data_IF_007501764253
#
_entry.id   IF_007501764253
#
_cell.length_a   1.000
_cell.length_b   1.000
_cell.length_c   1.000
_cell.angle_alpha   90.00
_cell.angle_beta   90.00
_cell.angle_gamma   90.00
#
_symmetry.space_group_name_H-M   'P 1'
#
loop_
_entity.id
_entity.type
_entity.pdbx_description
1 polymer ?
#
# COMPACT_ATOMS: atom_id res chain seq x y z
N UNK A 1 -93.59 -27.67 -39.05
CA UNK A 1 -93.00 -26.61 -39.93
C UNK A 1 -91.79 -27.13 -40.49
N UNK A 2 -92.33 -27.56 -42.49
CA UNK A 2 -91.70 -27.70 -42.89
C UNK A 2 -90.09 -28.83 -42.85
N UNK A 3 -89.79 -30.04 -43.77
CA UNK A 3 -89.39 -30.12 -44.56
C UNK A 3 -88.36 -29.17 -45.26
N UNK A 4 -86.83 -30.10 -45.31
CA UNK A 4 -86.66 -30.84 -46.76
C UNK A 4 -85.24 -31.33 -46.71
N UNK A 5 -84.44 -31.99 -47.22
CA UNK A 5 -84.37 -33.41 -48.23
C UNK A 5 -82.95 -33.92 -47.84
N UNK A 6 -82.96 -35.15 -47.57
CA UNK A 6 -81.84 -36.06 -48.11
C UNK A 6 -82.57 -37.33 -48.60
N UNK A 7 -82.07 -37.68 -49.92
CA UNK A 7 -80.92 -39.14 -49.78
C UNK A 7 -79.80 -39.18 -49.89
N UNK A 8 -78.14 -39.64 -50.02
CA UNK A 8 -78.00 -40.94 -49.97
C UNK A 8 -76.92 -40.97 -49.48
N UNK A 9 -76.86 -41.54 -48.22
CA UNK A 9 -74.83 -41.69 -47.77
C UNK A 9 -75.47 -43.47 -47.37
N UNK A 10 -74.23 -44.47 -48.29
CA UNK A 10 -74.30 -45.77 -48.55
C UNK A 10 -73.51 -46.07 -47.07
N UNK A 11 -74.05 -47.08 -46.31
CA UNK A 11 -73.35 -47.39 -44.72
C UNK A 11 -72.30 -48.42 -45.14
N UNK A 12 -71.32 -48.82 -44.45
CA UNK A 12 -70.72 -49.42 -44.12
C UNK A 12 -70.49 -49.28 -42.30
N UNK A 13 -71.07 -50.49 -41.62
CA UNK A 13 -70.99 -50.82 -40.23
C UNK A 13 -69.76 -51.75 -39.81
N UNK A 14 -69.68 -52.16 -38.77
CA UNK A 14 -69.57 -52.35 -37.64
C UNK A 14 -68.46 -52.24 -36.71
N UNK A 15 -67.91 -52.06 -35.67
CA UNK A 15 -68.37 -52.71 -34.11
C UNK A 15 -67.57 -51.71 -33.12
N UNK A 16 -68.39 -51.51 -32.04
CA UNK A 16 -67.87 -51.60 -30.58
C UNK A 16 -68.22 -52.09 -29.90
N UNK A 17 -67.25 -52.69 -28.88
CA UNK A 17 -67.80 -53.07 -27.47
C UNK A 17 -66.36 -52.97 -26.75
N UNK A 18 -66.33 -52.29 -25.66
CA UNK A 18 -65.11 -52.52 -25.18
C UNK A 18 -65.10 -53.38 -23.74
N UNK A 19 -64.13 -53.88 -23.40
CA UNK A 19 -64.08 -54.68 -21.92
C UNK A 19 -62.53 -54.45 -21.75
N UNK A 20 -62.46 -54.54 -20.37
CA UNK A 20 -60.31 -53.97 -20.04
C UNK A 20 -59.51 -54.78 -19.55
N UNK A 21 -58.57 -54.58 -20.02
CA UNK A 21 -57.12 -55.27 -20.08
C UNK A 21 -56.74 -55.59 -18.86
N UNK A 22 -56.62 -56.23 -17.76
CA UNK A 22 -55.98 -56.75 -16.53
C UNK A 22 -54.37 -56.23 -16.63
N UNK A 23 -53.96 -56.01 -15.88
CA UNK A 23 -52.59 -55.47 -15.65
C UNK A 23 -51.36 -57.07 -15.43
N UNK A 24 -50.94 -57.44 -15.99
CA UNK A 24 -49.95 -58.47 -15.98
C UNK A 24 -48.72 -58.01 -15.57
N UNK A 25 -48.66 -58.23 -14.36
CA UNK A 25 -46.88 -58.11 -14.20
C UNK A 25 -46.04 -59.49 -14.34
N UNK A 26 -45.11 -59.23 -15.77
CA UNK A 26 -44.17 -60.29 -16.13
C UNK A 26 -44.14 -60.96 -17.63
N UNK A 27 -42.42 -60.16 -17.40
CA UNK A 27 -41.96 -59.98 -19.10
C UNK A 27 -42.18 -59.43 -20.35
N UNK A 28 -41.04 -58.12 -20.01
CA UNK A 28 -40.52 -57.49 -21.41
C UNK A 28 -39.82 -56.48 -21.24
N UNK A 29 -38.45 -56.86 -21.43
CA UNK A 29 -37.87 -55.42 -21.03
C UNK A 29 -38.22 -54.52 -22.57
N UNK A 30 -39.33 -53.69 -22.37
CA UNK A 30 -39.97 -52.36 -22.74
C UNK A 30 -38.38 -51.78 -23.90
N UNK A 31 -37.83 -52.31 -24.81
CA UNK A 31 -37.04 -51.98 -25.51
C UNK A 31 -37.60 -50.20 -25.89
N UNK A 32 -36.75 -49.59 -24.38
CA UNK A 32 -36.75 -47.96 -24.98
C UNK A 32 -35.92 -48.05 -26.06
N UNK A 33 -36.15 -47.57 -27.33
CA UNK A 33 -35.20 -47.54 -28.14
C UNK A 33 -34.90 -46.10 -28.22
N UNK A 34 -33.64 -46.23 -27.43
CA UNK A 34 -32.84 -45.19 -27.60
C UNK A 34 -32.50 -44.57 -28.74
N UNK A 35 -33.24 -43.36 -29.04
CA UNK A 35 -33.06 -42.60 -30.27
C UNK A 35 -31.70 -41.89 -30.29
N UNK A 36 -30.23 -43.22 -30.37
CA UNK A 36 -29.28 -42.54 -30.80
C UNK A 36 -28.98 -41.80 -32.34
N UNK A 37 -29.10 -40.52 -32.11
CA UNK A 37 -29.10 -39.80 -33.05
C UNK A 37 -27.91 -40.20 -33.98
N UNK A 38 -27.49 -41.09 -34.54
CA UNK A 38 -25.71 -41.14 -35.51
C UNK A 38 -25.73 -39.61 -35.77
N UNK A 39 -25.10 -38.74 -35.49
CA UNK A 39 -24.95 -37.53 -36.26
C UNK A 39 -23.98 -38.00 -37.10
N UNK A 40 -24.32 -38.30 -38.81
CA UNK A 40 -23.06 -38.74 -39.48
C UNK A 40 -22.74 -37.24 -40.10
N UNK A 41 -21.07 -36.95 -39.02
CA UNK A 41 -20.53 -36.46 -39.65
C UNK A 41 -19.60 -36.67 -41.12
N UNK A 42 -20.22 -36.37 -42.13
CA UNK A 42 -20.18 -36.44 -43.27
C UNK A 42 -18.71 -35.45 -43.24
N UNK A 43 -17.59 -36.27 -44.14
CA UNK A 43 -16.27 -35.22 -43.82
C UNK A 43 -16.17 -33.62 -44.47
N UNK A 44 -17.12 -33.08 -45.91
CA UNK A 44 -17.28 -32.27 -45.88
C UNK A 44 -17.36 -31.54 -45.03
N UNK A 45 -18.43 -31.71 -43.49
CA UNK A 45 -18.42 -30.83 -42.53
C UNK A 45 -17.24 -30.34 -41.78
N UNK A 46 -16.35 -31.80 -41.58
CA UNK A 46 -15.39 -31.43 -40.95
C UNK A 46 -14.26 -30.83 -41.69
N UNK A 47 -14.01 -31.12 -42.87
CA UNK A 47 -13.54 -29.95 -43.50
C UNK A 47 -13.87 -28.52 -43.74
N UNK A 48 -15.14 -28.20 -43.74
CA UNK A 48 -15.83 -27.21 -43.63
C UNK A 48 -15.36 -26.22 -42.14
N UNK A 49 -15.68 -27.11 -41.27
CA UNK A 49 -15.41 -26.49 -39.79
C UNK A 49 -13.82 -26.43 -39.89
N UNK A 50 -12.79 -27.14 -40.19
CA UNK A 50 -11.24 -26.93 -40.56
C UNK A 50 -11.09 -25.33 -41.07
N UNK A 51 -11.69 -25.55 -42.04
CA UNK A 51 -11.31 -24.16 -43.07
C UNK A 51 -11.73 -22.98 -42.25
N UNK A 52 -12.98 -23.19 -41.68
CA UNK A 52 -13.37 -21.86 -40.66
C UNK A 52 -12.77 -21.78 -39.46
N UNK A 53 -12.47 -22.58 -38.78
CA UNK A 53 -10.94 -22.29 -37.68
C UNK A 53 -9.86 -21.79 -37.90
N UNK A 54 -9.01 -22.54 -39.65
CA UNK A 54 -8.86 -22.00 -40.41
C UNK A 54 -8.54 -20.38 -40.36
N UNK A 55 -9.67 -19.69 -40.75
CA UNK A 55 -9.99 -18.40 -41.66
C UNK A 55 -10.03 -17.87 -40.20
N UNK A 56 -10.75 -18.56 -39.61
CA UNK A 56 -10.75 -17.55 -38.10
C UNK A 56 -9.19 -16.96 -37.52
N UNK A 57 -8.40 -18.09 -37.29
CA UNK A 57 -7.11 -17.81 -36.73
C UNK A 57 -6.27 -17.10 -37.82
N UNK A 58 -6.19 -16.94 -39.16
CA UNK A 58 -5.31 -16.19 -40.34
C UNK A 58 -6.01 -15.06 -39.81
N UNK A 59 -7.21 -14.36 -39.81
CA UNK A 59 -8.09 -12.96 -39.48
C UNK A 59 -7.65 -12.55 -37.98
N UNK A 60 -7.59 -13.60 -37.03
CA UNK A 60 -6.83 -13.08 -35.56
C UNK A 60 -5.67 -12.75 -35.79
N UNK A 61 -4.88 -13.41 -36.60
CA UNK A 61 -3.42 -13.24 -37.07
C UNK A 61 -3.24 -11.99 -37.68
N UNK A 62 -3.77 -11.27 -38.95
CA UNK A 62 -3.76 -10.04 -39.30
C UNK A 62 -4.23 -9.33 -38.88
N UNK A 63 -5.56 -9.35 -37.68
CA UNK A 63 -5.92 -8.23 -36.82
C UNK A 63 -4.90 -7.84 -35.60
N UNK A 64 -4.12 -9.00 -34.85
CA UNK A 64 -3.34 -8.57 -34.26
C UNK A 64 -2.23 -7.99 -34.84
N UNK A 65 -1.52 -8.42 -36.16
CA UNK A 65 -0.92 -7.63 -36.55
C UNK A 65 -0.83 -6.07 -37.61
N UNK A 66 -1.77 -6.08 -37.85
CA UNK A 66 -2.71 -4.98 -38.28
C UNK A 66 -2.40 -3.99 -36.86
N UNK A 67 -3.08 -4.40 -35.44
CA UNK A 67 -2.49 -3.68 -34.47
C UNK A 67 -1.12 -3.22 -33.69
N UNK A 68 -0.66 -4.11 -33.80
CA UNK A 68 0.98 -4.26 -33.70
C UNK A 68 1.72 -2.73 -34.67
N UNK A 69 1.14 -3.30 -35.79
CA UNK A 69 1.63 -2.40 -36.91
C UNK A 69 1.13 -0.37 -37.08
N UNK A 70 -0.11 -0.19 -36.10
CA UNK A 70 -0.71 0.87 -36.05
C UNK A 70 -0.19 2.03 -35.84
N UNK A 71 0.06 2.92 -36.35
CA UNK A 71 1.04 4.34 -35.60
C UNK A 71 0.48 4.65 -35.32
N UNK A 72 -1.61 4.82 -34.92
CA UNK A 72 -2.20 5.73 -34.12
C UNK A 72 -2.10 4.88 -32.95
N UNK A 73 -1.46 3.91 -32.73
CA UNK A 73 -0.85 3.18 -31.41
C UNK A 73 0.06 3.53 -30.96
N UNK A 74 0.59 3.86 -31.64
CA UNK A 74 2.55 4.45 -31.21
C UNK A 74 1.86 5.50 -30.26
N UNK A 75 3.03 5.34 -29.28
CA UNK A 75 2.66 6.19 -27.80
C UNK A 75 3.41 7.97 -28.24
N UNK A 76 2.76 8.90 -28.46
CA UNK A 76 2.98 10.15 -28.39
C UNK A 76 3.29 11.04 -27.75
N UNK A 77 2.24 10.66 -26.24
CA UNK A 77 2.60 11.70 -24.95
C UNK A 77 2.47 11.02 -24.10
N UNK A 78 3.23 11.45 -23.17
CA UNK A 78 3.28 11.00 -21.95
C UNK A 78 2.96 12.18 -20.79
N UNK A 79 2.08 12.05 -19.99
CA UNK A 79 1.64 13.04 -18.72
C UNK A 79 2.66 12.53 -17.48
N UNK A 80 3.17 12.98 -16.89
CA UNK A 80 3.94 12.74 -15.81
C UNK A 80 2.86 13.68 -14.28
N UNK A 81 2.61 13.33 -13.88
CA UNK A 81 1.66 13.96 -12.18
C UNK A 81 2.80 13.16 -11.26
N UNK A 82 3.25 14.68 -10.73
CA UNK A 82 4.11 14.41 -9.42
C UNK A 82 4.05 15.24 -8.73
N UNK A 83 3.69 15.45 -7.35
CA UNK A 83 3.82 16.86 -5.96
C UNK A 83 5.39 17.31 -6.31
N UNK A 84 6.03 16.89 -6.83
CA UNK A 84 7.48 17.11 -6.73
C UNK A 84 7.77 17.42 -8.07
N UNK A 85 8.26 18.81 -8.08
CA UNK A 85 8.62 19.49 -9.77
C UNK A 85 10.32 18.76 -9.96
N UNK A 86 11.10 18.14 -9.50
CA UNK A 86 12.23 18.06 -9.40
C UNK A 86 12.41 16.66 -10.44
N UNK A 87 11.93 15.80 -9.41
CA UNK A 87 10.85 14.16 -10.01
C UNK A 87 10.49 14.40 -10.73
N UNK A 88 9.35 15.26 -11.21
CA UNK A 88 8.52 15.38 -12.49
C UNK A 88 9.10 15.64 -13.53
N UNK A 89 10.38 16.43 -13.22
CA UNK A 89 10.99 16.91 -14.53
C UNK A 89 12.70 15.99 -15.21
N UNK A 90 12.78 15.24 -14.20
CA UNK A 90 13.86 14.33 -14.03
C UNK A 90 12.99 13.09 -15.32
N UNK A 91 11.34 12.65 -14.47
CA UNK A 91 10.61 11.78 -15.22
C UNK A 91 10.41 11.93 -16.64
N UNK A 92 10.02 13.16 -17.11
CA UNK A 92 9.68 13.76 -18.20
C UNK A 92 10.50 13.38 -19.59
N UNK A 93 12.15 14.00 -18.85
CA UNK A 93 13.06 14.03 -19.71
C UNK A 93 13.59 12.35 -19.88
N UNK A 94 13.48 11.86 -19.03
CA UNK A 94 13.73 10.68 -19.51
C UNK A 94 12.40 9.94 -20.14
N UNK A 95 11.71 10.42 -20.95
CA UNK A 95 10.48 10.07 -21.84
C UNK A 95 11.10 10.84 -23.00
N UNK A 96 11.40 12.20 -23.05
CA UNK A 96 11.39 12.96 -23.90
C UNK A 96 12.73 12.69 -25.43
N UNK A 97 12.60 12.46 -26.51
CA UNK A 97 13.31 12.29 -27.53
C UNK A 97 13.32 10.27 -27.92
N UNK A 98 12.50 9.70 -27.14
CA UNK A 98 12.35 8.75 -26.68
C UNK A 98 11.22 7.93 -27.59
N UNK A 99 11.46 6.53 -27.96
CA UNK A 99 10.23 6.33 -29.26
C UNK A 99 9.70 4.84 -27.97
N UNK A 100 8.91 5.22 -27.39
CA UNK A 100 8.19 3.60 -26.39
C UNK A 100 7.77 2.99 -27.24
N UNK A 101 7.13 2.97 -28.64
CA UNK A 101 6.84 1.69 -29.76
C UNK A 101 5.07 1.89 -29.53
N UNK A 102 4.74 0.94 -29.47
CA UNK A 102 2.91 0.78 -29.47
C UNK A 102 2.52 0.35 -28.15
N UNK A 103 2.03 1.24 -27.95
CA UNK A 103 1.09 1.27 -26.37
C UNK A 103 0.47 0.01 -25.74
N UNK A 104 -0.28 -1.03 -26.68
CA UNK A 104 -0.09 -2.24 -26.66
C UNK A 104 0.67 -3.61 -25.93
N UNK A 105 2.35 -2.71 -26.58
CA UNK A 105 3.43 -3.93 -26.16
C UNK A 105 3.97 -3.25 -25.55
N UNK A 106 3.77 -2.11 -24.78
CA UNK A 106 4.60 -1.44 -23.98
C UNK A 106 4.77 -2.31 -22.78
N UNK A 107 5.73 -2.72 -21.97
CA UNK A 107 6.04 -3.33 -20.59
C UNK A 107 5.50 -2.35 -19.44
N UNK A 108 4.58 -2.11 -18.79
CA UNK A 108 3.90 -1.67 -17.77
C UNK A 108 5.57 -1.59 -16.77
N UNK A 109 5.44 -2.85 -16.03
CA UNK A 109 6.05 -3.53 -14.93
C UNK A 109 7.36 -2.82 -15.22
N UNK A 110 8.21 -3.10 -16.39
CA UNK A 110 9.83 -2.61 -16.41
C UNK A 110 9.74 -1.20 -16.19
N UNK A 111 8.64 -0.47 -17.02
CA UNK A 111 8.73 1.10 -16.59
C UNK A 111 8.41 1.36 -15.06
N UNK A 112 7.55 0.80 -14.45
CA UNK A 112 7.19 0.96 -12.64
C UNK A 112 8.83 0.75 -12.16
N UNK A 113 9.24 -0.29 -12.54
CA UNK A 113 10.69 -0.99 -11.49
C UNK A 113 11.37 -0.05 -11.79
N UNK A 114 12.04 0.59 -12.77
CA UNK A 114 13.05 1.68 -13.10
C UNK A 114 12.78 2.45 -12.70
N UNK A 115 11.67 3.41 -12.52
CA UNK A 115 11.13 4.53 -12.06
C UNK A 115 11.53 4.12 -10.02
N UNK A 116 10.66 3.56 -9.60
CA UNK A 116 10.89 2.79 -7.89
C UNK A 116 12.13 2.52 -7.84
N UNK A 117 13.26 2.09 -8.29
CA UNK A 117 14.49 2.30 -8.02
C UNK A 117 15.14 3.66 -7.28
N UNK A 118 14.45 5.16 -7.97
CA UNK A 118 14.46 6.00 -7.10
C UNK A 118 14.37 6.01 -6.27
N UNK A 119 15.14 6.57 -5.00
CA UNK A 119 15.06 6.61 -3.80
C UNK A 119 14.16 7.49 -3.03
N UNK A 120 13.42 8.82 -3.74
CA UNK A 120 12.50 9.63 -3.62
C UNK A 120 11.14 9.02 -3.86
N UNK A 121 11.27 7.94 -4.51
CA UNK A 121 10.17 7.63 -5.03
C UNK A 121 9.22 6.18 -4.67
N UNK A 122 7.80 6.75 -3.65
CA UNK A 122 7.49 5.52 -2.91
C UNK A 122 6.65 4.14 -3.85
N UNK A 123 6.35 4.75 -4.89
CA UNK A 123 4.64 3.82 -5.87
C UNK A 123 5.36 4.86 -7.30
N UNK A 124 4.82 4.12 -8.34
CA UNK A 124 4.86 4.48 -9.36
C UNK A 124 3.67 3.61 -9.96
N UNK A 125 2.62 4.67 -10.67
CA UNK A 125 1.77 3.91 -11.45
C UNK A 125 1.47 4.17 -12.98
N UNK A 126 1.26 3.57 -13.91
CA UNK A 126 1.58 3.85 -15.25
C UNK A 126 0.43 3.18 -15.61
N UNK A 127 -0.65 3.46 -16.72
CA UNK A 127 -1.66 3.63 -17.05
C UNK A 127 -1.47 4.25 -18.67
N UNK A 128 -1.87 2.53 -19.21
CA UNK A 128 -2.23 3.18 -20.75
C UNK A 128 -3.77 3.73 -21.24
N UNK A 129 -3.63 5.11 -21.62
CA UNK A 129 -4.81 5.29 -22.38
C UNK A 129 -4.39 5.77 -23.68
N UNK A 130 -5.71 4.91 -24.38
CA UNK A 130 -5.86 4.60 -25.48
C UNK A 130 -6.33 5.84 -26.53
N UNK A 131 -5.57 6.02 -27.62
CA UNK A 131 -4.65 5.30 -28.26
C UNK A 131 -3.63 5.36 -28.23
N UNK A 132 -3.15 6.33 -27.85
CA UNK A 132 -1.69 6.76 -28.19
C UNK A 132 -1.20 7.30 -26.63
N UNK A 133 -1.74 7.32 -25.63
CA UNK A 133 -1.29 8.80 -24.52
C UNK A 133 -0.69 7.39 -23.08
N UNK A 134 0.06 7.79 -22.67
CA UNK A 134 0.66 6.85 -21.22
C UNK A 134 0.59 8.26 -20.23
N UNK A 135 -0.09 7.45 -18.97
CA UNK A 135 0.07 8.35 -17.88
C UNK A 135 0.69 7.71 -16.82
N UNK A 136 1.28 8.81 -16.17
CA UNK A 136 2.71 8.30 -15.26
C UNK A 136 2.62 8.94 -13.74
N UNK A 137 1.62 7.91 -12.85
CA UNK A 137 1.67 9.08 -11.80
C UNK A 137 2.58 8.33 -11.32
N UNK A 138 3.32 9.46 -9.97
CA UNK A 138 4.30 8.99 -9.24
C UNK A 138 3.53 9.70 -7.78
N UNK A 139 4.28 8.70 -6.58
CA UNK A 139 3.76 9.14 -4.84
C UNK A 139 5.16 9.25 -4.73
N UNK A 140 5.62 10.15 -4.18
CA UNK A 140 6.55 10.33 -3.38
C UNK A 140 6.51 10.12 -1.77
N UNK A 141 7.93 9.67 -1.16
CA UNK A 141 8.44 9.26 0.20
C UNK A 141 8.24 10.65 0.82
N UNK A 142 7.78 10.66 2.08
CA UNK A 142 7.56 11.56 2.93
C UNK A 142 8.56 11.32 3.87
N UNK A 143 9.44 12.25 3.86
CA UNK A 143 10.69 11.87 5.18
C UNK A 143 9.34 11.79 6.72
N UNK A 144 9.90 11.03 7.68
CA UNK A 144 9.58 11.35 8.46
C UNK A 144 10.60 11.13 10.32
N UNK A 145 11.55 10.96 9.75
CA UNK A 145 12.89 11.49 10.82
C UNK A 145 14.35 11.48 9.99
N UNK A 146 15.12 11.77 10.86
CA UNK A 146 16.86 11.71 10.36
C UNK A 146 17.10 10.73 11.68
N UNK A 147 17.78 9.75 10.96
CA UNK A 147 18.40 8.98 11.45
C UNK A 147 19.89 8.86 11.30
N UNK A 148 20.70 8.89 12.59
CA UNK A 148 21.82 9.05 13.02
C UNK A 148 23.05 7.60 12.54
N UNK A 149 23.88 7.66 12.29
CA UNK A 149 24.59 6.23 11.72
C UNK A 149 26.18 6.64 11.67
N UNK A 150 26.81 7.04 10.91
CA UNK A 150 27.98 7.09 10.49
C UNK A 150 27.85 8.67 10.11
N UNK A 151 27.03 9.15 9.19
CA UNK A 151 26.14 9.89 9.00
C UNK A 151 24.58 10.50 8.98
N UNK A 152 24.07 11.82 8.98
CA UNK A 152 22.63 11.75 9.42
C UNK A 152 22.10 11.64 7.60
N UNK A 153 20.88 10.38 7.84
CA UNK A 153 19.87 10.14 6.79
C UNK A 153 18.51 10.81 6.73
N UNK A 154 18.17 11.32 5.95
CA UNK A 154 16.66 11.50 6.02
C UNK A 154 15.52 10.22 6.04
N UNK A 155 14.76 9.43 6.84
CA UNK A 155 14.19 8.14 6.70
C UNK A 155 12.90 8.43 6.37
N UNK A 156 12.05 7.26 5.85
CA UNK A 156 10.24 7.57 5.27
C UNK A 156 10.39 6.33 6.91
N UNK A 157 8.75 5.91 7.12
CA UNK A 157 8.46 5.41 7.90
C UNK A 157 8.60 3.87 7.49
N UNK A 158 8.54 3.69 6.11
CA UNK A 158 9.15 2.24 5.81
C UNK A 158 10.73 1.65 6.24
N UNK A 159 11.44 2.95 6.77
CA UNK A 159 12.86 2.86 6.94
C UNK A 159 13.54 2.71 5.85
N UNK A 160 13.63 3.45 4.82
CA UNK A 160 13.91 3.56 3.76
C UNK A 160 14.74 4.99 3.73
N UNK A 161 16.15 5.21 3.25
CA UNK A 161 17.18 6.11 3.19
C UNK A 161 16.49 6.91 1.91
N UNK A 162 16.18 8.29 2.18
CA UNK A 162 16.14 9.14 0.92
C UNK A 162 17.37 9.64 0.85
N UNK A 163 18.00 10.79 1.50
CA UNK A 163 19.07 11.68 1.11
C UNK A 163 19.76 11.81 2.73
N UNK A 164 21.05 12.11 2.46
CA UNK A 164 22.02 12.37 3.29
C UNK A 164 21.98 13.84 3.82
N UNK A 165 21.90 14.21 4.73
CA UNK A 165 21.85 15.47 5.45
C UNK A 165 23.52 15.86 6.09
N UNK A 166 23.69 17.26 5.43
CA UNK A 166 25.11 17.86 5.71
C UNK A 166 25.14 18.61 6.75
N UNK A 167 25.99 18.75 7.83
CA UNK A 167 26.14 19.63 8.73
C UNK A 167 25.96 20.57 9.15
N UNK A 168 24.76 21.14 9.78
CA UNK A 168 24.51 22.60 9.52
C UNK A 168 22.80 22.88 8.89
N UNK A 169 22.62 21.59 8.47
CA UNK A 169 21.26 21.86 7.24
C UNK A 169 20.07 21.49 8.57
N UNK A 170 19.10 22.98 8.72
CA UNK A 170 18.31 22.30 9.78
C UNK A 170 16.64 21.97 8.78
N UNK A 171 16.86 20.50 8.77
CA UNK A 171 15.26 19.71 8.84
C UNK A 171 14.45 19.71 10.12
N UNK A 172 13.50 20.03 10.40
CA UNK A 172 12.16 19.89 11.07
C UNK A 172 11.73 18.73 11.66
N UNK A 173 12.67 17.81 11.83
CA UNK A 173 12.46 16.03 11.86
C UNK A 173 12.97 15.68 13.31
N UNK A 174 12.58 15.16 13.68
CA UNK A 174 13.07 14.62 14.66
C UNK A 174 14.82 13.04 14.23
N UNK A 175 15.32 13.66 15.36
CA UNK A 175 17.00 12.84 15.03
C UNK A 175 17.08 11.33 15.67
N UNK A 176 16.40 10.70 15.68
CA UNK A 176 16.82 9.35 15.67
C UNK A 176 18.06 8.43 15.84
N UNK A 177 18.40 8.27 17.20
CA UNK A 177 20.12 8.21 18.01
C UNK A 177 20.02 6.60 18.52
N UNK A 178 21.10 6.08 18.07
CA UNK A 178 21.14 4.66 18.66
C UNK A 178 22.62 4.40 19.13
N UNK A 179 23.15 4.17 20.30
CA UNK A 179 24.93 3.85 20.78
C UNK A 179 25.29 2.92 19.64
N UNK A 180 24.65 1.77 19.45
CA UNK A 180 25.39 0.92 18.10
C UNK A 180 24.75 1.53 16.30
N UNK A 181 24.44 2.79 16.13
CA UNK A 181 24.17 2.99 15.17
C UNK A 181 23.06 2.08 14.27
N UNK A 182 22.62 1.33 15.07
CA UNK A 182 20.97 0.37 14.68
C UNK A 182 21.85 -0.60 13.91
N UNK A 183 22.69 -1.01 14.56
CA UNK A 183 23.21 -2.39 13.32
C UNK A 183 22.95 -3.72 14.31
N UNK A 184 21.99 -3.46 15.15
CA UNK A 184 20.72 -4.48 15.82
C UNK A 184 19.83 -3.95 16.24
N UNK A 185 18.94 -4.87 15.96
CA UNK A 185 17.38 -4.65 16.06
C UNK A 185 16.58 -3.55 15.44
N UNK A 186 17.01 -3.03 13.75
CA UNK A 186 16.92 -1.92 13.43
C UNK A 186 14.93 -1.98 13.38
N UNK A 187 14.83 -2.54 12.97
CA UNK A 187 13.13 -2.75 12.78
C UNK A 187 11.94 -2.72 14.02
N UNK A 188 12.93 -3.50 14.78
CA UNK A 188 11.97 -3.18 15.90
C UNK A 188 12.21 -1.86 16.89
N UNK A 189 13.61 -1.32 16.51
CA UNK A 189 13.61 0.22 17.29
C UNK A 189 12.52 0.89 16.38
N UNK A 190 12.77 0.69 15.63
CA UNK A 190 12.34 1.79 14.45
C UNK A 190 10.85 1.71 14.30
N UNK A 191 9.96 0.05 14.80
CA UNK A 191 8.61 0.68 15.64
C UNK A 191 8.59 1.11 16.80
N UNK A 192 9.17 0.90 17.13
CA UNK A 192 8.84 1.41 18.70
C UNK A 192 9.16 3.15 18.46
N UNK A 193 9.89 3.51 17.65
CA UNK A 193 10.34 5.11 17.33
C UNK A 193 9.04 5.77 16.67
N UNK A 194 8.31 4.79 15.74
CA UNK A 194 6.94 5.03 15.20
C UNK A 194 6.13 5.02 15.89
N UNK A 195 5.73 4.33 16.81
CA UNK A 195 4.82 3.99 17.75
C UNK A 195 4.81 5.37 19.09
N UNK A 196 6.13 5.55 19.34
CA UNK A 196 6.12 6.86 20.39
C UNK A 196 5.93 8.16 19.17
N UNK A 197 6.37 8.48 18.73
CA UNK A 197 6.12 9.26 17.67
C UNK A 197 4.65 9.38 17.19
N UNK A 198 4.00 8.64 16.68
CA UNK A 198 2.77 8.54 16.30
C UNK A 198 1.53 9.18 17.53
N UNK A 199 2.44 8.43 18.66
CA UNK A 199 1.70 9.16 20.09
C UNK A 199 1.62 10.65 20.65
N UNK A 200 2.33 11.44 19.67
CA UNK A 200 2.34 12.81 19.61
C UNK A 200 1.43 13.56 18.85
N UNK A 201 0.68 14.52 19.03
CA UNK A 201 0.14 15.49 18.68
C UNK A 201 1.15 15.84 17.51
N UNK A 202 0.59 16.11 16.16
CA UNK A 202 1.60 17.17 15.14
C UNK A 202 2.30 18.36 15.78
N UNK A 203 1.58 19.48 16.73
CA UNK A 203 2.23 20.11 17.09
C UNK A 203 3.43 20.14 17.90
N UNK A 204 2.84 18.97 18.61
CA UNK A 204 4.36 18.27 19.69
C UNK A 204 5.79 17.78 18.99
N UNK A 205 5.28 16.68 17.68
CA UNK A 205 6.32 16.36 16.92
C UNK A 205 7.33 17.46 16.11
N UNK A 206 6.54 18.83 15.83
CA UNK A 206 7.72 19.80 15.51
C UNK A 206 8.58 20.14 16.47
N UNK A 207 8.15 19.90 17.75
CA UNK A 207 9.47 20.21 19.17
C UNK A 207 9.53 18.70 19.45
N UNK A 208 10.06 17.80 18.61
CA UNK A 208 10.66 16.69 19.15
C UNK A 208 12.35 17.04 18.25
N UNK A 209 13.37 17.44 19.44
CA UNK A 209 14.58 17.15 18.54
C UNK A 209 15.02 15.93 18.53
N UNK A 210 15.51 14.66 19.32
CA UNK A 210 16.16 13.81 19.69
C UNK A 210 15.13 12.66 20.39
N UNK A 211 15.15 11.50 19.42
CA UNK A 211 14.59 10.30 20.19
C UNK A 211 15.83 9.02 20.05
N UNK A 212 16.11 8.44 21.45
CA UNK A 212 17.07 7.59 22.02
C UNK A 212 16.91 7.00 22.35
N UNK A 213 17.31 5.82 21.78
CA UNK A 213 16.83 4.12 21.41
C UNK A 213 18.20 2.89 21.59
N UNK A 214 18.99 3.74 22.46
CA UNK A 214 20.23 3.45 22.90
C UNK A 214 19.92 2.39 23.85
N UNK A 215 19.06 2.48 24.70
CA UNK A 215 18.62 1.79 25.90
C UNK A 215 17.61 0.67 25.19
N UNK A 216 17.75 -0.60 25.47
CA UNK A 216 16.84 -1.53 24.88
C UNK A 216 15.45 -1.48 25.68
N UNK A 217 14.44 -1.65 24.62
CA UNK A 217 12.98 -1.42 25.03
C UNK A 217 12.83 -0.01 25.64
N UNK A 218 13.47 1.22 25.62
CA UNK A 218 13.50 2.12 26.59
C UNK A 218 13.86 3.65 25.11
N UNK A 219 12.33 4.36 25.24
CA UNK A 219 12.26 5.71 24.10
C UNK A 219 12.97 6.81 24.94
N UNK A 220 14.01 7.29 24.65
CA UNK A 220 13.93 8.77 25.59
C UNK A 220 13.64 10.15 24.56
N UNK A 221 13.12 11.16 25.18
CA UNK A 221 12.52 11.64 24.24
C UNK A 221 13.15 12.96 24.63
N UNK A 222 13.97 13.62 23.40
CA UNK A 222 14.40 15.80 23.99
C UNK A 222 13.55 16.40 23.36
N UNK A 223 13.20 17.34 23.90
CA UNK A 223 12.13 18.50 23.06
C UNK A 223 13.28 19.77 22.95
N UNK A 224 13.13 20.36 21.65
CA UNK A 224 13.78 21.60 21.42
C UNK A 224 13.46 22.76 22.40
N UNK A 225 14.74 23.53 22.49
CA UNK A 225 14.76 24.26 23.33
C UNK A 225 14.33 24.10 24.91
N UNK A 226 14.67 22.87 25.15
CA UNK A 226 14.40 22.27 26.80
C UNK A 226 15.66 20.86 26.66
N UNK A 227 16.44 20.71 27.38
CA UNK A 227 17.17 19.80 27.46
C UNK A 227 16.72 18.97 28.71
N UNK A 228 15.66 18.70 28.89
CA UNK A 228 15.17 17.85 30.09
C UNK A 228 14.64 16.39 29.23
N UNK A 229 15.20 15.23 29.37
CA UNK A 229 15.08 14.22 29.01
C UNK A 229 13.71 13.85 29.66
N UNK A 230 13.04 12.83 28.69
CA UNK A 230 11.88 12.05 28.76
C UNK A 230 12.02 10.96 28.47
N UNK A 231 11.69 10.22 29.81
CA UNK A 231 12.13 8.61 29.54
C UNK A 231 10.69 7.99 29.48
N UNK A 232 10.40 7.32 28.28
CA UNK A 232 9.00 7.02 28.18
C UNK A 232 9.08 5.22 28.47
N UNK A 233 10.06 4.57 28.51
CA UNK A 233 9.90 2.73 28.23
C UNK A 233 9.67 2.54 26.96
N UNK A 234 8.87 1.41 26.72
CA UNK A 234 8.55 0.79 25.50
C UNK A 234 7.06 0.68 25.03
N UNK A 235 6.54 1.17 25.97
CA UNK A 235 4.74 0.95 26.33
C UNK A 235 4.13 2.29 26.47
N UNK A 236 2.41 2.01 26.18
CA UNK A 236 1.57 3.66 26.59
C UNK A 236 2.28 4.76 26.68
N UNK A 237 2.77 5.22 24.99
CA UNK A 237 3.52 6.29 24.80
C UNK A 237 2.80 7.39 25.13
N UNK A 238 0.95 7.26 24.53
CA UNK A 238 0.04 8.37 24.39
C UNK A 238 -0.37 8.59 25.73
N UNK A 239 -0.96 7.93 27.04
CA UNK A 239 -0.88 7.98 28.40
C UNK A 239 0.21 8.28 28.69
N UNK A 240 2.16 8.46 28.85
CA UNK A 240 2.89 9.08 29.64
C UNK A 240 2.67 10.72 28.96
N UNK A 241 2.45 10.57 27.85
CA UNK A 241 2.85 11.99 27.06
C UNK A 241 1.78 12.81 27.56
N UNK A 242 0.21 12.22 27.56
CA UNK A 242 -0.87 12.94 28.29
C UNK A 242 -0.77 13.27 29.62
N UNK A 243 0.06 12.35 30.44
CA UNK A 243 0.42 12.56 31.84
C UNK A 243 1.48 13.72 31.98
N UNK A 244 2.42 13.60 30.97
CA UNK A 244 3.44 14.91 31.07
C UNK A 244 3.15 16.17 30.42
N UNK A 245 2.02 15.76 29.31
CA UNK A 245 1.12 17.49 29.03
C UNK A 245 0.35 18.11 30.34
N UNK A 246 -0.20 17.18 31.12
CA UNK A 246 -0.80 17.98 32.44
C UNK A 246 -0.13 18.35 33.52
N UNK A 247 1.37 17.80 33.64
CA UNK A 247 1.85 17.75 34.72
C UNK A 247 2.87 18.87 34.26
N UNK A 248 3.28 19.51 32.82
CA UNK A 248 4.30 20.43 32.92
C UNK A 248 4.21 21.72 33.18
N UNK A 249 2.89 22.29 33.39
CA UNK A 249 3.09 23.65 34.48
C UNK A 249 3.19 23.68 35.94
N UNK A 250 3.36 21.94 36.52
CA UNK A 250 3.60 22.07 37.33
C UNK A 250 5.10 21.70 37.42
N UNK A 251 5.36 21.00 36.89
CA UNK A 251 6.89 20.56 36.47
C UNK A 251 7.78 21.89 36.12
N UNK A 252 7.41 22.83 35.37
CA UNK A 252 8.04 24.23 35.05
C UNK A 252 8.60 24.75 36.20
N UNK A 253 7.52 24.52 37.38
CA UNK A 253 8.31 25.61 38.98
C UNK A 253 8.87 24.53 39.15
N UNK A 254 9.59 23.75 39.15
CA UNK A 254 10.95 23.32 39.98
C UNK A 254 12.13 23.33 38.86
N UNK A 255 12.23 24.40 37.84
CA UNK A 255 13.32 24.73 37.21
C UNK A 255 13.47 23.91 36.04
N UNK A 256 14.74 24.10 35.71
CA UNK A 256 15.36 23.43 34.85
C UNK A 256 15.42 21.96 35.13
N UNK A 257 15.08 20.78 34.36
CA UNK A 257 14.97 19.36 34.82
C UNK A 257 15.90 18.53 34.04
N UNK A 258 16.72 17.91 34.65
CA UNK A 258 17.54 16.76 33.95
C UNK A 258 16.67 16.06 33.14
N UNK A 259 16.07 15.12 33.37
CA UNK A 259 15.00 14.09 33.28
C UNK A 259 13.46 14.15 34.12
N UNK A 260 12.64 13.38 33.76
CA UNK A 260 11.70 13.12 33.70
C UNK A 260 11.41 11.99 33.61
N UNK A 261 11.44 10.87 34.24
CA UNK A 261 11.50 9.46 34.31
C UNK A 261 9.97 9.04 34.82
N UNK A 262 9.24 8.84 33.09
CA UNK A 262 7.51 8.16 33.47
C UNK A 262 7.54 6.95 32.74
N UNK A 263 7.99 6.02 33.09
CA UNK A 263 7.89 4.23 32.76
C UNK A 263 7.33 3.84 33.89
N UNK A 264 6.90 4.27 34.76
CA UNK A 264 5.89 4.13 36.55
C UNK A 264 5.00 4.08 35.95
N UNK A 265 4.22 3.40 36.43
CA UNK A 265 2.59 4.17 35.81
C UNK A 265 1.74 5.07 37.35
N UNK A 266 2.59 4.82 38.57
CA UNK A 266 1.97 5.83 40.07
C UNK A 266 3.10 6.81 40.01
N UNK A 267 3.87 6.93 39.54
CA UNK A 267 5.02 7.76 40.64
C UNK A 267 5.90 8.00 39.35
N UNK A 268 5.87 9.93 38.99
CA UNK A 268 6.86 9.94 38.38
C UNK A 268 7.66 10.74 38.94
N UNK A 269 8.78 10.10 38.56
CA UNK A 269 10.55 10.65 38.96
C UNK A 269 11.25 12.14 38.30
N UNK A 270 11.61 13.07 39.34
CA UNK A 270 11.99 13.99 38.40
C UNK A 270 13.64 14.44 39.19
N UNK A 271 14.57 14.81 37.88
CA UNK A 271 15.73 14.96 38.46
C UNK A 271 16.24 16.69 38.20
N UNK A 272 16.13 17.79 39.03
CA UNK A 272 16.02 18.82 38.65
C UNK A 272 17.46 18.88 38.22
N UNK A 273 18.07 20.43 37.13
CA UNK A 273 19.30 20.52 36.70
C UNK A 273 20.18 20.93 37.71
N UNK A 274 21.28 20.29 38.18
CA UNK A 274 22.12 20.66 39.33
C UNK A 274 22.32 22.15 38.87
N UNK A 275 22.25 23.47 39.16
CA UNK A 275 22.99 24.53 38.97
C UNK A 275 24.62 24.54 39.72
N UNK A 276 25.79 24.65 39.37
CA UNK A 276 27.20 24.42 40.19
C UNK A 276 27.31 25.69 40.26
N UNK A 277 26.55 27.08 40.17
CA UNK A 277 26.55 27.96 40.70
C UNK A 277 26.70 28.61 42.22
N UNK A 278 25.72 27.99 42.64
CA UNK A 278 25.39 27.77 44.45
C UNK A 278 25.99 27.20 45.50
N UNK A 279 27.44 26.96 44.95
CA UNK A 279 28.04 25.77 46.23
C UNK A 279 29.75 26.94 46.68
N UNK A 280 29.28 28.14 46.21
CA UNK A 280 30.37 28.92 47.00
C UNK A 280 29.60 30.46 47.95
N UNK A 281 29.54 29.53 49.31
CA UNK A 281 28.80 30.73 50.17
C UNK A 281 28.58 29.94 51.01
N UNK A 282 29.70 29.60 51.70
CA UNK A 282 29.88 28.90 53.50
C UNK A 282 30.61 29.87 54.29
N UNK A 283 30.48 30.89 54.64
CA UNK A 283 31.37 31.85 55.03
C UNK A 283 31.80 31.43 56.22
N UNK A 284 32.94 31.04 56.07
CA UNK A 284 33.69 30.30 57.24
C UNK A 284 34.02 31.55 58.77
N UNK A 285 32.93 30.71 59.13
CA UNK A 285 32.26 31.71 60.67
C UNK A 285 33.45 30.10 61.88
N UNK A 286 34.09 30.65 62.39
CA UNK A 286 34.81 30.71 63.28
C UNK A 286 36.44 30.21 63.34
N UNK A 287 37.78 30.80 63.20
CA UNK A 287 38.35 30.92 64.38
C UNK A 287 39.19 32.02 64.63
N UNK A 288 39.09 32.99 65.57
CA UNK A 288 39.47 34.01 65.73
C UNK A 288 39.40 33.26 67.69
N UNK A 289 40.89 32.60 68.64
CA UNK A 289 40.78 32.65 70.02
C UNK A 289 41.96 32.34 70.08
N UNK A 290 43.28 32.72 70.72
CA UNK A 290 44.23 31.99 71.13
C UNK A 290 45.59 32.20 70.15
#
# INVERSE_FOLDING_TARGET
>A
MAYNLNPSVRNRTHTFLSEPVQFQRGRGKTKTKKIQRKIRLRFMHILFYLILIGGIFYALQQAYLFLISWDKLDIKDVTVLSRMPEIKEETQRFFEGKHLGNILLLDIGLLQEKFTAHRWIKEVRVRKILPSSLKVEIKERTPVALLKLDHTYMIDEDGVFLEKIEQGEKANLPLLIDSNKFKKDYEEKLNLAWECLRSFAPSEKERLEVLDLTEYENVIVRLKNNQTRLILGNDRFSEKISLYRRLRAKLERFGDLEYVDLRLHDRIYIKPKRNIAQRNFIPNANKEAF
#
